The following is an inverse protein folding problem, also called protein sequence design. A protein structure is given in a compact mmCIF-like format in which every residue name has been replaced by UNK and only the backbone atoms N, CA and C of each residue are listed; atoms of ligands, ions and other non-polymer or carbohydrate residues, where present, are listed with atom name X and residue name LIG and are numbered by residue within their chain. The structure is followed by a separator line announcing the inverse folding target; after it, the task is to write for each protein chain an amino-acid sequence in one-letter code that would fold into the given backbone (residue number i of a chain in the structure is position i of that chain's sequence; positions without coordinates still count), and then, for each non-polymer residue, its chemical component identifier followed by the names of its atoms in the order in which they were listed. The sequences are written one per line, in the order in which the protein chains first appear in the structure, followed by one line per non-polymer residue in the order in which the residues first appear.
data_IF_932420703095
#
_entry.id   IF_932420703095
#
_cell.length_a   1.000
_cell.length_b   1.000
_cell.length_c   1.000
_cell.angle_alpha   90.00
_cell.angle_beta   90.00
_cell.angle_gamma   90.00
#
_symmetry.space_group_name_H-M   'P 1'
#
loop_
_entity.id
_entity.type
_entity.pdbx_description
1 polymer ?
#
# COMPACT_ATOMS: atom_id res chain seq x y z
N UNK A 1 -26.20 16.49 -16.22
CA UNK A 1 -26.16 14.93 -15.57
C UNK A 1 -24.26 14.30 -15.90
N UNK A 2 -23.33 14.59 -14.92
CA UNK A 2 -22.48 14.21 -15.06
C UNK A 2 -22.19 12.55 -15.39
N UNK A 3 -21.23 12.36 -16.24
CA UNK A 3 -20.74 10.86 -16.99
C UNK A 3 -20.63 10.28 -15.88
N UNK A 4 -21.17 8.66 -16.08
CA UNK A 4 -20.86 7.52 -15.06
C UNK A 4 -19.09 7.17 -15.51
N UNK A 5 -18.61 7.35 -14.20
CA UNK A 5 -16.83 6.85 -14.25
C UNK A 5 -17.27 5.35 -13.72
N UNK A 6 -16.14 4.47 -14.53
CA UNK A 6 -16.20 3.09 -14.36
C UNK A 6 -14.57 2.92 -14.43
N UNK A 7 -14.34 1.65 -13.35
CA UNK A 7 -12.94 1.61 -13.63
C UNK A 7 -12.71 0.28 -14.37
N UNK A 8 -13.64 0.10 -15.52
CA UNK A 8 -13.14 -0.70 -16.74
C UNK A 8 -12.75 0.06 -17.55
N UNK A 9 -13.05 1.75 -17.68
CA UNK A 9 -12.76 2.13 -18.68
C UNK A 9 -11.38 3.13 -18.97
N UNK A 10 -10.81 2.71 -17.50
CA UNK A 10 -9.05 3.29 -17.21
C UNK A 10 -8.19 4.19 -18.35
N UNK A 11 -8.34 3.31 -19.85
CA UNK A 11 -8.01 4.12 -20.46
C UNK A 11 -8.49 5.21 -21.29
N UNK A 12 -9.93 5.18 -21.10
CA UNK A 12 -10.81 6.38 -21.86
C UNK A 12 -10.35 7.09 -20.43
N UNK A 13 -10.09 7.16 -19.25
CA UNK A 13 -10.47 8.27 -18.24
C UNK A 13 -9.04 8.81 -18.39
N UNK A 14 -7.66 7.74 -18.75
CA UNK A 14 -6.34 8.59 -19.08
C UNK A 14 -6.30 9.80 -20.32
N UNK A 15 -6.85 9.50 -21.15
CA UNK A 15 -7.16 10.61 -22.11
C UNK A 15 -8.09 11.73 -21.79
N UNK A 16 -9.34 11.57 -20.51
CA UNK A 16 -9.59 12.41 -20.25
C UNK A 16 -9.13 13.30 -19.16
N UNK A 17 -8.32 12.26 -18.40
CA UNK A 17 -7.34 13.22 -17.32
C UNK A 17 -6.44 14.12 -17.98
N UNK A 18 -5.60 13.96 -19.06
CA UNK A 18 -4.57 14.23 -19.96
C UNK A 18 -5.55 15.34 -20.30
N UNK A 19 -5.85 15.42 -21.04
CA UNK A 19 -6.93 16.61 -21.97
C UNK A 19 -7.50 17.64 -20.37
N UNK A 20 -8.25 17.03 -19.32
CA UNK A 20 -8.37 17.95 -18.61
C UNK A 20 -7.70 18.84 -17.83
N UNK A 21 -6.19 18.66 -18.11
CA UNK A 21 -4.74 18.81 -17.96
C UNK A 21 -5.01 20.06 -18.14
N UNK A 22 -4.39 19.73 -20.23
CA UNK A 22 -3.83 20.30 -21.01
C UNK A 22 -4.93 21.65 -21.71
N UNK A 23 -6.38 21.45 -21.10
CA UNK A 23 -7.77 22.50 -21.03
C UNK A 23 -8.06 23.40 -19.39
N UNK A 24 -7.23 22.64 -18.57
CA UNK A 24 -7.23 23.62 -17.15
C UNK A 24 -8.03 23.75 -16.36
N UNK A 25 -8.85 22.15 -16.40
CA UNK A 25 -9.79 21.73 -15.81
C UNK A 25 -10.31 21.33 -14.52
N UNK A 26 -9.56 21.69 -13.66
CA UNK A 26 -9.34 21.11 -12.21
C UNK A 26 -10.53 19.92 -12.02
N UNK A 27 -11.53 21.16 -12.11
CA UNK A 27 -12.65 20.28 -11.66
C UNK A 27 -13.35 19.08 -12.05
N UNK A 28 -13.13 18.71 -13.47
CA UNK A 28 -13.63 17.42 -14.23
C UNK A 28 -12.19 16.61 -13.31
N UNK A 29 -10.67 16.66 -13.64
CA UNK A 29 -9.94 15.90 -13.08
C UNK A 29 -10.21 15.11 -11.61
N UNK A 30 -11.18 16.52 -10.29
CA UNK A 30 -11.14 16.12 -9.11
C UNK A 30 -12.60 15.06 -9.54
N UNK A 31 -13.42 15.53 -10.57
CA UNK A 31 -14.59 14.95 -10.38
C UNK A 31 -14.10 13.29 -10.93
N UNK A 32 -13.51 12.49 -11.50
CA UNK A 32 -12.74 11.64 -12.07
C UNK A 32 -12.23 11.12 -10.65
N UNK A 33 -10.88 11.57 -10.67
CA UNK A 33 -10.62 11.04 -9.44
C UNK A 33 -11.07 10.41 -8.63
N UNK A 34 -12.25 11.51 -7.62
CA UNK A 34 -13.31 11.08 -6.70
C UNK A 34 -13.91 9.51 -7.27
N UNK A 35 -14.38 9.75 -8.13
CA UNK A 35 -14.84 8.14 -8.49
C UNK A 35 -14.23 6.83 -8.97
N UNK A 36 -12.95 7.30 -9.63
CA UNK A 36 -11.90 6.28 -9.46
C UNK A 36 -11.90 5.80 -8.33
N UNK A 37 -11.67 6.77 -7.28
CA UNK A 37 -10.75 6.41 -5.68
C UNK A 37 -12.23 5.98 -5.09
N UNK A 38 -13.32 6.18 -5.30
CA UNK A 38 -14.89 5.36 -4.68
C UNK A 38 -14.33 3.35 -4.94
N UNK A 39 -13.84 3.20 -6.13
CA UNK A 39 -13.75 2.08 -6.54
C UNK A 39 -12.58 1.40 -6.11
N UNK A 40 -12.66 0.86 -4.45
CA UNK A 40 -11.27 0.98 -3.68
C UNK A 40 -10.93 -0.84 -4.50
N UNK A 41 -11.58 -1.80 -5.19
CA UNK A 41 -11.31 -2.82 -5.62
C UNK A 41 -10.07 -2.89 -6.77
N UNK A 42 -10.11 -1.48 -7.66
CA UNK A 42 -9.23 -1.03 -9.08
C UNK A 42 -8.28 -0.48 -8.75
N UNK A 43 -7.85 -0.15 -7.44
CA UNK A 43 -6.93 1.00 -6.72
C UNK A 43 -5.71 0.20 -7.21
N UNK A 44 -5.52 -1.38 -6.27
CA UNK A 44 -4.33 -2.25 -6.54
C UNK A 44 -3.35 -2.55 -7.50
N UNK A 45 -4.59 -2.72 -8.56
CA UNK A 45 -4.32 -3.57 -9.64
C UNK A 45 -3.37 -1.93 -10.51
N UNK A 46 -4.31 -0.73 -10.39
CA UNK A 46 -4.02 0.47 -10.90
C UNK A 46 -2.77 1.76 -10.10
N UNK A 47 -2.53 0.86 -9.03
CA UNK A 47 -2.22 2.20 -8.01
C UNK A 47 -0.88 2.82 -8.66
N UNK A 48 -0.29 2.37 -9.51
CA UNK A 48 0.65 3.08 -10.06
C UNK A 48 0.56 4.58 -11.52
N UNK A 49 -1.15 4.07 -12.32
CA UNK A 49 -1.37 5.29 -12.44
C UNK A 49 -2.50 5.64 -11.96
N UNK A 50 -3.19 5.66 -11.02
CA UNK A 50 -3.70 6.08 -9.87
C UNK A 50 -2.54 7.51 -8.92
N UNK A 51 -1.48 6.50 -8.48
CA UNK A 51 -0.52 7.62 -7.86
C UNK A 51 0.19 8.86 -9.14
N UNK A 52 0.14 8.25 -10.35
CA UNK A 52 0.65 9.55 -11.31
C UNK A 52 -0.63 10.63 -11.28
N UNK A 53 -1.35 9.99 -11.62
CA UNK A 53 -2.91 11.07 -11.90
C UNK A 53 -2.91 12.18 -10.54
N UNK A 54 -3.21 11.35 -9.33
CA UNK A 54 -3.49 12.08 -8.74
C UNK A 54 -2.09 13.05 -8.03
N UNK A 55 -0.81 13.36 -8.58
CA UNK A 55 -0.08 13.56 -8.11
C UNK A 55 0.35 14.89 -9.35
N UNK A 56 -0.17 14.79 -10.74
CA UNK A 56 -0.24 15.85 -11.51
C UNK A 56 -0.98 17.14 -11.07
N UNK A 57 -2.01 17.14 -10.45
CA UNK A 57 -2.68 18.47 -9.97
C UNK A 57 -2.99 17.88 -8.55
N UNK A 58 -2.93 18.98 -7.74
CA UNK A 58 -3.61 19.71 -6.65
C UNK A 58 -3.38 18.44 -5.17
N UNK A 59 -1.83 17.84 -5.39
CA UNK A 59 -1.85 16.65 -4.17
C UNK A 59 -2.49 16.46 -2.91
N UNK A 60 -2.90 17.81 -2.51
CA UNK A 60 -3.69 18.05 -1.15
C UNK A 60 -4.64 17.68 -1.58
N UNK A 61 -6.25 17.86 -2.63
CA UNK A 61 -6.72 17.36 -2.72
C UNK A 61 -7.08 15.67 -2.67
N UNK A 62 -5.97 14.84 -2.93
CA UNK A 62 -6.00 13.41 -3.18
C UNK A 62 -4.99 13.11 -2.21
N UNK A 63 -4.99 13.46 -0.77
CA UNK A 63 -3.92 12.89 -0.16
C UNK A 63 -4.12 11.52 0.35
N UNK A 64 -5.64 11.02 0.64
CA UNK A 64 -6.26 9.51 0.42
C UNK A 64 -5.66 8.74 -0.41
N UNK A 65 -5.31 9.30 -1.18
CA UNK A 65 -6.00 8.39 -2.89
C UNK A 65 -3.78 8.21 -3.07
N UNK A 66 -3.22 9.32 -2.70
CA UNK A 66 -2.12 9.36 -3.06
C UNK A 66 -1.64 8.30 -2.08
N UNK A 67 -1.83 8.51 -0.39
CA UNK A 67 -1.35 7.49 0.74
C UNK A 67 -1.67 5.88 0.17
N UNK A 68 -2.90 5.82 -0.41
CA UNK A 68 -3.26 4.03 -0.28
C UNK A 68 -2.42 3.89 -1.64
N UNK A 69 -2.11 4.38 -2.71
CA UNK A 69 -0.96 3.93 -3.58
C UNK A 69 0.19 3.88 -3.47
N UNK A 70 0.77 4.78 -2.25
CA UNK A 70 2.23 4.71 -1.86
C UNK A 70 2.17 3.17 -1.21
N UNK A 71 1.08 3.09 -0.08
CA UNK A 71 1.25 2.19 0.87
C UNK A 71 1.00 0.29 -0.30
N UNK A 72 0.34 0.30 -1.39
CA UNK A 72 0.38 -0.64 -2.17
C UNK A 72 1.73 -0.98 -2.69
N UNK A 73 2.17 0.39 -3.28
CA UNK A 73 3.65 -0.03 -4.06
C UNK A 73 4.70 -0.33 -3.24
N UNK A 74 4.74 0.67 -1.42
CA UNK A 74 5.76 -0.03 -0.79
C UNK A 74 5.82 -1.27 -0.42
N UNK A 75 4.65 -1.72 0.05
CA UNK A 75 4.30 -3.47 0.11
C UNK A 75 4.55 -4.37 -0.49
N UNK A 76 4.64 -3.80 -2.28
CA UNK A 76 5.05 -5.09 -3.09
C UNK A 76 6.25 -6.08 -2.82
N UNK A 77 6.18 -6.83 -3.19
CA UNK A 77 7.51 -7.76 -2.83
C UNK A 77 8.50 -7.35 -4.06
N UNK A 78 8.24 -7.11 -5.25
CA UNK A 78 9.26 -6.69 -6.29
C UNK A 78 9.60 -5.43 -6.29
N UNK A 79 10.41 -5.13 -6.73
CA UNK A 79 11.33 -3.28 -7.09
C UNK A 79 9.79 -3.05 -7.92
N UNK A 80 9.74 -1.58 -7.88
CA UNK A 80 8.96 -0.86 -9.28
C UNK A 80 9.64 -1.15 -10.38
N UNK A 81 9.04 -1.80 -11.57
CA UNK A 81 9.60 -2.22 -12.74
C UNK A 81 9.88 -0.87 -13.64
N UNK A 82 10.83 -0.74 -14.38
CA UNK A 82 11.34 0.23 -15.49
C UNK A 82 9.94 0.95 -16.26
N UNK A 83 9.49 0.27 -16.56
CA UNK A 83 8.08 0.92 -17.19
C UNK A 83 7.09 1.67 -16.09
N UNK A 84 7.01 1.08 -15.05
CA UNK A 84 6.05 1.73 -13.61
C UNK A 84 7.06 3.06 -13.31
N UNK A 85 8.03 2.87 -13.40
CA UNK A 85 9.10 4.13 -12.98
C UNK A 85 8.93 5.11 -14.17
N UNK A 86 8.87 4.72 -15.32
CA UNK A 86 8.83 5.61 -16.31
C UNK A 86 7.19 6.56 -16.43
N UNK A 87 6.16 5.89 -16.12
CA UNK A 87 4.99 6.31 -15.80
C UNK A 87 4.91 7.25 -14.72
N UNK A 88 5.49 7.15 -13.47
CA UNK A 88 5.78 7.94 -12.57
C UNK A 88 6.52 9.19 -12.41
N UNK A 89 7.66 8.76 -13.51
CA UNK A 89 8.59 10.07 -13.36
C UNK A 89 9.69 9.62 -12.40
N UNK A 90 10.71 10.58 -12.44
CA UNK A 90 12.24 10.10 -11.37
C UNK A 90 11.78 10.82 -10.40
N UNK A 91 10.86 11.88 -9.85
CA UNK A 91 10.51 12.39 -8.13
C UNK A 91 9.62 11.49 -7.98
N UNK A 92 8.44 10.99 -8.65
CA UNK A 92 7.44 10.07 -7.54
C UNK A 92 8.27 9.00 -7.46
N UNK A 93 9.08 8.37 -8.47
CA UNK A 93 9.54 6.72 -7.95
C UNK A 93 10.63 6.66 -7.03
N UNK A 94 11.60 7.79 -7.05
CA UNK A 94 12.42 8.12 -5.78
C UNK A 94 11.65 7.89 -4.38
N UNK A 95 10.57 8.52 -3.62
CA UNK A 95 9.61 8.89 -2.69
C UNK A 95 9.10 7.48 -2.89
N UNK A 96 8.28 6.61 -3.38
CA UNK A 96 7.55 5.20 -3.39
C UNK A 96 8.90 4.45 -3.48
N UNK A 97 10.57 4.11 -3.99
CA UNK A 97 11.49 3.62 -3.58
C UNK A 97 11.98 3.77 -1.87
N UNK A 98 11.83 4.99 -1.57
CA UNK A 98 12.35 5.36 -0.33
C UNK A 98 11.28 4.84 0.55
N UNK A 99 9.98 5.27 0.63
CA UNK A 99 8.64 4.38 1.23
C UNK A 99 9.24 2.85 1.77
N UNK A 100 9.40 2.35 0.71
CA UNK A 100 9.39 1.11 0.29
C UNK A 100 10.57 0.38 1.39
N UNK A 101 12.05 1.13 0.86
CA UNK A 101 13.29 0.56 1.91
C UNK A 101 12.94 1.21 3.39
N UNK A 102 12.21 2.36 3.92
CA UNK A 102 11.76 2.32 4.97
C UNK A 102 11.09 1.39 5.75
N UNK A 103 9.96 1.19 5.30
CA UNK A 103 9.24 -0.14 5.23
C UNK A 103 10.15 -1.31 5.54
N UNK A 104 11.39 -1.70 4.39
CA UNK A 104 11.66 -3.07 4.76
C UNK A 104 13.21 -2.72 5.72
N UNK A 105 13.70 -1.07 6.22
CA UNK A 105 14.53 -1.69 6.82
C UNK A 105 13.70 -1.73 8.77
N UNK A 106 12.83 -2.01 8.65
CA UNK A 106 12.41 -2.36 9.76
C UNK A 106 12.52 -3.53 10.45
N UNK A 107 12.53 -4.54 9.31
CA UNK A 107 12.65 -5.69 9.68
C UNK A 107 13.81 -6.15 9.35
N UNK A 108 14.89 -5.56 9.55
CA UNK A 108 16.53 -5.57 10.15
C UNK A 108 16.64 -5.97 11.06
N UNK A 109 15.81 -5.74 12.15
CA UNK A 109 15.51 -5.78 13.27
C UNK A 109 13.77 -6.60 14.06
N UNK A 110 13.58 -7.59 13.23
CA UNK A 110 12.18 -8.07 13.18
C UNK A 110 11.99 -8.51 14.53
N UNK A 111 12.60 -8.93 15.94
CA UNK A 111 12.19 -8.75 17.22
C UNK A 111 11.77 -7.29 17.75
N UNK A 112 11.97 -6.40 17.10
CA UNK A 112 11.69 -4.72 17.53
C UNK A 112 9.86 -4.64 17.26
N UNK A 113 9.25 -5.78 15.75
CA UNK A 113 8.44 -5.08 15.45
C UNK A 113 7.20 -6.37 16.10
N UNK A 114 7.38 -7.72 16.99
CA UNK A 114 6.79 -8.68 17.22
C UNK A 114 5.81 -7.93 17.97
N UNK A 115 6.13 -6.89 19.15
CA UNK A 115 5.35 -6.34 20.22
C UNK A 115 4.25 -5.73 19.38
N UNK A 116 3.87 -5.44 17.84
CA UNK A 116 3.17 -5.04 17.15
C UNK A 116 1.82 -6.01 16.81
N UNK A 117 2.40 -7.26 16.89
CA UNK A 117 1.67 -8.56 16.59
C UNK A 117 0.65 -8.56 17.84
N UNK A 118 -0.96 -8.27 17.82
CA UNK A 118 -1.09 -8.67 18.74
C UNK A 118 -1.49 -10.29 18.36
N UNK A 119 -1.68 -10.74 20.02
CA UNK A 119 -1.91 -12.72 19.97
C UNK A 119 -3.71 -12.69 20.53
N UNK A 120 -3.71 -13.41 20.52
CA UNK A 120 -5.27 -13.57 20.90
C UNK A 120 -5.23 -14.21 22.35
N UNK A 121 -6.50 -13.97 23.23
CA UNK A 121 -6.15 -14.18 25.06
C UNK A 121 -5.73 -15.20 25.41
N UNK A 122 -6.30 -16.01 24.63
CA UNK A 122 -5.91 -17.18 25.08
C UNK A 122 -5.15 -18.29 24.01
N UNK A 123 -4.21 -17.29 23.46
CA UNK A 123 -2.72 -18.10 22.84
C UNK A 123 -2.07 -18.69 24.01
N UNK A 124 -2.17 -19.95 24.09
CA UNK A 124 -0.99 -20.60 24.99
C UNK A 124 0.72 -20.19 24.97
N UNK A 125 0.85 -19.66 24.20
CA UNK A 125 2.31 -18.77 23.83
C UNK A 125 2.26 -17.55 24.13
N UNK A 126 1.23 -16.75 24.32
CA UNK A 126 1.37 -15.62 25.13
C UNK A 126 2.44 -14.49 25.81
N UNK A 127 2.73 -15.50 26.65
CA UNK A 127 4.20 -14.91 27.34
C UNK A 127 5.89 -15.65 26.71
N UNK A 128 5.55 -16.23 25.44
CA UNK A 128 6.72 -16.83 24.71
C UNK A 128 6.83 -16.31 23.46
N UNK A 129 6.28 -15.34 22.65
CA UNK A 129 6.19 -14.90 21.79
C UNK A 129 5.90 -15.92 20.38
N UNK A 130 5.74 -16.46 20.30
CA UNK A 130 5.88 -18.06 19.30
C UNK A 130 5.19 -17.18 18.30
N UNK A 131 3.51 -17.24 18.22
CA UNK A 131 3.11 -16.68 17.47
C UNK A 131 3.10 -15.31 16.66
N UNK A 132 4.08 -14.59 17.44
CA UNK A 132 4.46 -13.17 16.75
C UNK A 132 5.45 -13.30 16.00
N UNK A 133 6.23 -14.26 16.79
CA UNK A 133 7.95 -14.95 15.75
C UNK A 133 7.36 -15.74 14.78
N UNK A 134 6.22 -16.15 14.53
CA UNK A 134 6.07 -16.51 13.32
C UNK A 134 5.36 -16.36 12.38
N UNK A 135 4.78 -15.07 12.19
CA UNK A 135 4.51 -13.96 11.74
C UNK A 135 4.97 -13.32 10.81
N UNK A 136 6.09 -12.72 12.10
CA UNK A 136 7.11 -11.86 11.83
C UNK A 136 8.03 -12.82 10.69
N UNK A 137 8.48 -13.75 11.33
CA UNK A 137 9.67 -14.47 9.84
C UNK A 137 8.70 -14.99 8.89
N UNK A 138 7.25 -15.18 8.68
CA UNK A 138 6.33 -15.06 7.60
C UNK A 138 6.80 -14.12 6.78
N UNK A 139 6.66 -12.80 7.26
CA UNK A 139 6.84 -11.56 6.31
C UNK A 139 8.44 -11.48 5.74
N UNK A 140 8.97 -11.55 6.81
CA UNK A 140 10.64 -11.70 6.88
C UNK A 140 11.06 -12.63 5.45
N UNK A 141 10.47 -13.52 5.31
CA UNK A 141 10.72 -14.74 4.33
C UNK A 141 10.02 -14.37 3.24
N UNK A 142 8.99 -13.55 2.66
CA UNK A 142 8.81 -12.94 1.93
C UNK A 142 9.25 -11.96 1.12
N UNK A 143 9.64 -11.27 2.24
CA UNK A 143 10.98 -10.09 1.66
C UNK A 143 11.97 -10.53 1.04
N UNK A 144 12.52 -11.66 1.09
CA UNK A 144 13.97 -12.26 1.09
C UNK A 144 13.72 -13.09 0.19
N UNK A 145 12.23 -13.90 -0.41
CA UNK A 145 12.11 -14.89 -1.56
C UNK A 145 12.18 -13.82 -3.01
N UNK A 146 12.80 -14.72 -3.69
CA UNK A 146 12.53 -13.83 -5.27
C UNK A 146 11.33 -14.39 -5.20
N UNK A 147 10.30 -13.68 -5.75
CA UNK A 147 8.97 -14.22 -6.16
C UNK A 147 9.21 -14.46 -7.78
N UNK A 148 8.31 -15.66 -7.78
CA UNK A 148 7.95 -15.95 -9.07
C UNK A 148 7.15 -14.81 -10.06
N UNK A 149 7.53 -15.03 -11.50
CA UNK A 149 6.91 -13.78 -12.06
C UNK A 149 5.23 -13.44 -11.96
N UNK A 150 4.58 -14.45 -11.46
CA UNK A 150 3.11 -14.62 -11.10
C UNK A 150 2.51 -14.05 -9.80
N UNK A 151 4.26 -13.83 -9.00
CA UNK A 151 3.68 -13.22 -7.74
C UNK A 151 4.16 -11.78 -7.71
N UNK A 152 4.14 -11.24 -8.49
CA UNK A 152 5.33 -9.87 -9.00
C UNK A 152 4.09 -8.87 -8.28
N UNK A 153 2.83 -9.06 -8.46
CA UNK A 153 2.24 -7.72 -7.50
C UNK A 153 1.44 -7.82 -6.08
N UNK A 154 1.91 -9.20 -5.68
CA UNK A 154 1.41 -9.60 -4.21
C UNK A 154 2.73 -8.55 -3.22
N UNK A 155 2.36 -8.42 -2.28
CA UNK A 155 2.11 -7.80 -1.03
C UNK A 155 3.04 -8.85 -0.64
N UNK A 156 4.18 -8.64 0.87
CA UNK A 156 4.80 -9.20 1.63
C UNK A 156 3.82 -9.62 2.89
N UNK A 157 2.28 -9.56 3.11
CA UNK A 157 2.08 -9.72 3.97
C UNK A 157 0.73 -10.66 3.32
N UNK A 158 0.92 -11.03 2.27
CA UNK A 158 0.21 -12.16 0.92
C UNK A 158 0.59 -13.50 1.90
N UNK A 159 -0.08 -14.71 1.69
CA UNK A 159 -0.20 -16.06 1.63
C UNK A 159 1.23 -16.41 2.63
N UNK A 160 1.04 -15.67 3.53
CA UNK A 160 1.72 -16.09 4.90
C UNK A 160 1.05 -17.28 5.57
N UNK A 161 1.92 -18.24 5.53
CA UNK A 161 1.55 -19.68 6.04
C UNK A 161 1.30 -19.41 7.79
N UNK A 162 0.23 -19.62 7.83
CA UNK A 162 -0.55 -19.89 9.77
C UNK A 162 0.02 -21.63 9.88
N UNK A 163 1.00 -22.00 9.36
CA UNK A 163 1.15 -23.55 9.51
C UNK A 163 2.18 -22.89 10.97
N UNK A 164 1.95 -23.57 12.28
CA UNK A 164 2.77 -23.57 13.42
C UNK A 164 1.99 -22.41 14.13
N UNK A 165 1.03 -21.50 14.20
CA UNK A 165 0.41 -20.92 14.83
C UNK A 165 -0.80 -21.37 15.51
N UNK A 166 -0.93 -21.27 17.00
CA UNK A 166 -2.15 -21.93 17.72
C UNK A 166 -3.38 -21.90 16.66
N UNK A 167 -4.29 -22.30 17.56
CA UNK A 167 -5.88 -22.14 16.57
C UNK A 167 -6.86 -20.80 16.71
N UNK A 168 -6.24 -20.47 18.34
CA UNK A 168 -6.97 -18.88 18.29
C UNK A 168 -5.99 -17.80 17.17
N UNK A 169 -4.25 -17.94 17.44
CA UNK A 169 -4.14 -16.90 16.94
C UNK A 169 -4.13 -17.36 15.10
N UNK A 170 -4.28 -18.10 14.51
CA UNK A 170 -4.19 -18.38 12.89
C UNK A 170 -5.44 -17.34 12.51
N UNK A 171 -6.67 -17.55 13.19
CA UNK A 171 -7.90 -16.97 12.45
C UNK A 171 -7.76 -15.40 12.30
N UNK A 172 -7.23 -14.98 13.49
CA UNK A 172 -7.09 -13.64 13.45
C UNK A 172 -5.46 -12.89 13.31
N UNK A 173 -4.70 -13.49 12.57
CA UNK A 173 -3.39 -13.42 12.07
C UNK A 173 -3.39 -11.91 11.03
N UNK A 174 -4.63 -11.78 10.28
CA UNK A 174 -5.03 -11.07 9.23
C UNK A 174 -4.73 -9.11 10.29
N UNK A 175 -5.94 -9.22 10.83
CA UNK A 175 -5.80 -8.19 11.88
C UNK A 175 -4.97 -7.55 12.54
N UNK A 176 -3.65 -8.58 13.07
CA UNK A 176 -2.57 -8.61 13.58
C UNK A 176 -1.72 -7.94 13.01
N UNK A 177 -1.74 -8.03 11.46
CA UNK A 177 -1.06 -7.49 10.66
C UNK A 177 -1.41 -5.83 10.22
N UNK A 178 -3.14 -5.78 10.14
CA UNK A 178 -3.28 -4.79 9.81
C UNK A 178 -2.75 -4.00 11.61
N UNK A 179 -2.78 -4.28 12.67
CA UNK A 179 -2.35 -3.31 13.53
C UNK A 179 -0.90 -2.86 13.13
N UNK A 180 -0.12 -3.63 12.75
CA UNK A 180 1.27 -3.50 12.28
C UNK A 180 1.41 -2.48 11.36
N UNK A 181 0.66 -2.42 10.46
CA UNK A 181 0.63 -1.96 9.21
C UNK A 181 0.31 -0.47 9.88
N UNK A 182 -0.68 -0.36 11.03
CA UNK A 182 -1.23 1.17 11.17
C UNK A 182 -0.43 1.84 12.08
N UNK A 183 0.14 0.96 13.02
CA UNK A 183 1.02 1.51 13.95
C UNK A 183 2.14 1.83 14.16
N UNK A 184 2.98 0.92 13.13
CA UNK A 184 4.00 0.54 12.84
C UNK A 184 5.05 1.10 11.42
N UNK A 185 4.09 0.49 10.24
CA UNK A 185 4.63 1.15 8.99
C UNK A 185 4.19 1.69 8.02
N UNK A 186 2.88 2.09 8.37
CA UNK A 186 1.86 3.31 7.53
C UNK A 186 2.29 5.19 7.88
N UNK A 187 3.09 4.95 8.93
CA UNK A 187 3.90 6.17 9.64
C UNK A 187 4.72 6.28 8.42
N UNK A 188 6.08 5.28 8.53
CA UNK A 188 7.02 5.56 7.60
C UNK A 188 6.62 5.96 6.31
N UNK A 189 5.12 5.16 5.71
CA UNK A 189 4.90 5.40 4.27
C UNK A 189 4.58 6.90 4.26
N UNK A 190 3.71 7.27 4.64
CA UNK A 190 3.03 8.64 5.19
C UNK A 190 4.46 9.69 5.52
N UNK A 191 5.33 9.89 5.73
CA UNK A 191 6.80 10.65 5.67
C UNK A 191 7.26 11.02 4.31
N UNK A 192 6.97 9.61 3.63
CA UNK A 192 7.24 9.99 2.14
C UNK A 192 6.48 10.43 0.91
N UNK A 193 5.24 10.84 1.64
CA UNK A 193 4.35 11.04 0.19
C UNK A 193 4.45 12.80 -0.02
N UNK A 194 5.17 13.46 0.64
CA UNK A 194 5.58 15.16 0.67
C UNK A 194 4.43 15.84 1.30
N UNK A 195 3.50 14.81 1.28
CA UNK A 195 2.07 15.93 1.99
C UNK A 195 2.25 16.02 3.41
N UNK A 196 2.66 17.40 3.64
CA UNK A 196 2.58 18.28 4.88
C UNK A 196 1.12 18.01 5.14
N UNK A 197 1.03 17.20 6.53
CA UNK A 197 -0.26 17.22 7.25
C UNK A 197 -0.21 15.78 8.30
N UNK A 198 -0.91 16.23 8.95
CA UNK A 198 -1.55 14.89 9.82
C UNK A 198 -2.08 13.47 9.19
N UNK A 199 -1.94 12.36 9.44
CA UNK A 199 -2.70 11.05 8.70
C UNK A 199 -3.76 11.03 8.88
N UNK A 200 -4.67 11.43 7.74
CA UNK A 200 -5.84 11.07 7.60
C UNK A 200 -6.71 9.74 8.62
N UNK A 201 -7.51 10.23 9.98
CA UNK A 201 -8.20 9.34 10.66
C UNK A 201 -8.85 8.70 9.49
N UNK A 202 -9.16 7.24 9.70
CA UNK A 202 -9.58 6.70 8.96
C UNK A 202 -10.61 5.62 9.79
N UNK A 203 -11.63 6.40 9.91
CA UNK A 203 -12.84 6.01 10.32
C UNK A 203 -13.49 4.78 9.59
#
# INVERSE_FOLDING_TARGET
MLPVVLASDLDLWEEVIQAARMLEMPDLHRYVLSKLGEQKSSIKPNAVRFLNWATQYEAKSYKTLIFECFRILAYRRLPISQTNADTLGARITIQVMTARERVRSLFLVPESLEQYIIVHEFCPHRKTSSCRHIVIRAIVKNLMEVPSRSAAELDIFENLSSNNMCDFCGPTVMASIETLKKEKLDPEIWKCTGISGTMPEQT
#
